data_IF_072067605799
#
_entry.id   IF_072067605799
#
_cell.length_a   1.000
_cell.length_b   1.000
_cell.length_c   1.000
_cell.angle_alpha   90.00
_cell.angle_beta   90.00
_cell.angle_gamma   90.00
#
_symmetry.space_group_name_H-M   'P 1'
#
loop_
_entity.id
_entity.type
_entity.pdbx_description
1 polymer ?
#
# COMPACT_ATOMS: atom_id res chain seq x y z
N UNK A 1 15.33 -19.98 3.19
CA UNK A 1 14.82 -18.71 3.56
C UNK A 1 15.73 -18.12 1.71
N UNK A 2 14.47 -17.57 0.74
CA UNK A 2 15.23 -16.96 -0.65
C UNK A 2 16.18 -16.19 -0.16
N UNK A 3 17.37 -15.52 -0.92
CA UNK A 3 17.85 -14.41 -0.93
C UNK A 3 17.44 -13.19 -0.83
N UNK A 4 17.89 -12.44 0.00
CA UNK A 4 17.16 -10.89 0.00
C UNK A 4 17.66 -10.41 -1.14
N UNK A 5 16.96 -9.04 -2.12
CA UNK A 5 17.21 -8.56 -2.71
C UNK A 5 18.62 -8.02 -2.72
N UNK A 6 19.41 -7.81 -3.75
CA UNK A 6 20.85 -6.82 -3.82
C UNK A 6 20.59 -5.48 -4.22
N UNK A 7 19.70 -5.38 -5.15
CA UNK A 7 19.43 -3.96 -5.84
C UNK A 7 18.79 -2.95 -5.15
N UNK A 8 18.72 -1.86 -5.23
CA UNK A 8 18.10 -0.57 -4.66
C UNK A 8 16.87 -0.35 -5.94
N UNK A 9 16.04 -0.03 -5.80
CA UNK A 9 14.71 0.26 -6.88
C UNK A 9 14.10 1.54 -6.29
N UNK A 10 13.69 2.38 -7.74
CA UNK A 10 12.72 3.23 -7.23
C UNK A 10 11.57 2.92 -8.74
N UNK A 11 10.12 3.33 -8.04
CA UNK A 11 9.51 2.98 -9.37
C UNK A 11 8.15 4.48 -9.17
N UNK A 12 7.11 4.54 -10.61
CA UNK A 12 6.53 5.13 -10.68
C UNK A 12 5.42 4.19 -10.76
N UNK A 13 4.15 4.94 -10.00
CA UNK A 13 2.78 3.89 -10.75
C UNK A 13 2.05 5.48 -11.22
N UNK A 14 1.56 5.40 -11.99
CA UNK A 14 0.22 5.86 -13.02
C UNK A 14 -0.92 4.78 -12.88
N UNK A 15 -2.13 5.26 -11.87
CA UNK A 15 -3.19 5.11 -12.25
C UNK A 15 -4.32 5.63 -12.62
N UNK A 16 -5.40 5.39 -13.00
CA UNK A 16 -6.63 6.26 -13.43
C UNK A 16 -8.12 6.09 -12.57
N UNK A 17 -8.98 6.69 -12.29
CA UNK A 17 -9.70 6.90 -12.04
C UNK A 17 -11.30 7.22 -12.81
N UNK A 18 -12.16 6.70 -12.99
CA UNK A 18 -13.45 7.20 -13.60
C UNK A 18 -14.19 7.15 -13.31
N UNK A 19 -15.23 7.54 -12.58
CA UNK A 19 -16.53 7.41 -12.32
C UNK A 19 -16.77 7.20 -10.59
N UNK A 20 -15.81 7.49 -10.10
CA UNK A 20 -15.21 6.65 -8.51
C UNK A 20 -14.66 7.61 -7.61
N UNK A 21 -14.79 6.77 -6.43
CA UNK A 21 -13.85 7.59 -5.34
C UNK A 21 -12.56 6.92 -4.78
N UNK A 22 -11.57 7.09 -4.92
CA UNK A 22 -10.21 6.55 -5.43
C UNK A 22 -9.86 6.49 -3.46
N UNK A 23 -9.99 7.77 -2.78
CA UNK A 23 -9.74 7.28 -1.27
C UNK A 23 -10.32 8.20 -0.69
N UNK A 24 -11.94 8.02 -0.07
CA UNK A 24 -12.51 8.50 0.15
C UNK A 24 -11.86 9.60 1.60
N UNK A 25 -12.20 10.72 2.16
CA UNK A 25 -12.09 11.22 3.43
C UNK A 25 -12.93 11.19 4.34
N UNK A 26 -13.38 10.62 5.78
CA UNK A 26 -13.94 9.98 6.61
C UNK A 26 -14.10 11.59 7.60
N UNK A 27 -13.47 12.25 7.48
CA UNK A 27 -13.60 13.91 8.37
C UNK A 27 -14.26 14.49 7.25
N UNK A 28 -14.31 14.58 6.05
CA UNK A 28 -15.23 15.44 5.09
C UNK A 28 -16.60 14.34 4.31
N UNK A 29 -17.35 13.59 5.14
CA UNK A 29 -18.23 13.11 5.26
C UNK A 29 -18.28 11.88 4.21
N UNK A 30 -16.64 11.40 3.59
CA UNK A 30 -16.17 10.08 2.23
C UNK A 30 -16.14 10.97 1.45
N UNK A 31 -16.25 12.22 1.06
CA UNK A 31 -15.31 12.83 -0.11
C UNK A 31 -14.25 12.51 -1.07
N UNK A 32 -13.63 12.39 -2.07
CA UNK A 32 -12.36 12.11 -2.42
C UNK A 32 -11.46 13.65 -2.04
N UNK A 33 -9.87 12.98 -1.23
CA UNK A 33 -9.23 13.73 -0.56
C UNK A 33 -8.65 14.67 -1.48
N UNK A 34 -8.83 15.74 -1.48
CA UNK A 34 -8.01 17.16 -2.41
C UNK A 34 -7.59 17.89 -1.68
N UNK A 35 -6.04 18.48 -2.23
CA UNK A 35 -5.02 18.88 -1.75
C UNK A 35 -6.32 20.64 -1.78
N UNK A 36 -5.95 21.57 -0.45
CA UNK A 36 -7.35 22.47 -0.56
C UNK A 36 -6.60 23.53 -1.46
N UNK A 37 -5.28 23.98 -1.88
CA UNK A 37 -4.28 25.07 -2.21
C UNK A 37 -4.51 24.60 -3.77
N UNK A 38 -3.94 23.17 -4.00
CA UNK A 38 -3.37 22.92 -5.64
C UNK A 38 -5.13 22.61 -6.39
N UNK A 39 -5.83 21.81 -5.42
CA UNK A 39 -6.85 21.31 -5.88
C UNK A 39 -6.35 20.18 -6.52
N UNK A 40 -5.22 19.22 -6.64
CA UNK A 40 -5.09 18.18 -6.61
C UNK A 40 -5.45 16.89 -5.63
N UNK A 41 -5.76 15.95 -6.87
CA UNK A 41 -6.64 14.69 -5.75
C UNK A 41 -5.38 14.20 -4.95
N UNK A 42 -5.65 13.36 -3.78
CA UNK A 42 -4.78 12.26 -3.17
C UNK A 42 -5.24 11.60 -2.97
N UNK A 43 -4.47 10.23 -2.95
CA UNK A 43 -4.48 8.93 -2.62
C UNK A 43 -3.11 8.41 -1.44
N UNK A 44 -3.77 8.35 -0.38
CA UNK A 44 -2.86 8.02 0.72
C UNK A 44 -2.44 6.79 0.70
N UNK A 45 -0.81 6.25 0.86
CA UNK A 45 0.14 5.33 1.02
C UNK A 45 -0.63 4.22 1.68
N UNK A 46 -1.30 4.21 2.75
CA UNK A 46 -2.29 3.29 3.36
C UNK A 46 -3.42 2.86 2.90
N UNK A 47 -4.05 3.55 1.50
CA UNK A 47 -5.09 2.94 0.95
C UNK A 47 -4.68 2.02 -0.80
N UNK A 48 -2.94 2.84 -0.77
CA UNK A 48 -2.40 1.74 -1.79
C UNK A 48 -2.03 0.29 -1.12
N UNK A 49 -1.33 0.52 -0.43
CA UNK A 49 -0.52 -0.64 0.77
C UNK A 49 -1.77 -1.50 1.05
N UNK A 50 -3.20 -1.21 1.03
CA UNK A 50 -3.96 -2.22 1.67
C UNK A 50 -4.48 -2.68 0.71
N UNK A 51 -4.46 -2.10 -1.04
CA UNK A 51 -5.08 -2.90 -2.07
C UNK A 51 -3.69 -3.46 -2.26
N UNK A 52 -2.45 -3.48 -2.02
CA UNK A 52 -1.62 -4.47 -2.72
C UNK A 52 -1.71 -5.91 -1.52
N UNK A 53 -1.88 -5.32 -0.38
CA UNK A 53 -2.51 -6.25 0.69
C UNK A 53 -3.26 -7.39 0.46
N UNK A 54 -4.52 -6.98 -0.01
CA UNK A 54 -5.85 -7.31 -0.65
C UNK A 54 -5.44 -8.38 -1.55
N UNK A 55 -4.69 -7.55 -2.45
CA UNK A 55 -4.08 -8.56 -4.26
C UNK A 55 -3.28 -9.78 -3.43
N UNK A 56 -2.42 -9.86 -2.56
CA UNK A 56 -1.47 -10.89 -1.85
C UNK A 56 -2.42 -11.43 -1.32
N UNK A 57 -3.33 -11.40 -0.38
CA UNK A 57 -3.79 -12.41 0.47
C UNK A 57 -4.66 -13.21 -0.61
N UNK A 58 -5.14 -12.68 -1.43
CA UNK A 58 -5.96 -13.23 -2.60
C UNK A 58 -5.60 -14.26 -3.22
N UNK A 59 -4.11 -13.83 -3.99
CA UNK A 59 -3.41 -15.07 -4.76
C UNK A 59 -2.49 -16.11 -3.95
N UNK A 60 -2.18 -15.37 -2.51
CA UNK A 60 -1.17 -16.61 -1.68
C UNK A 60 -2.42 -17.30 -0.49
N UNK A 61 -3.50 -17.03 -0.64
CA UNK A 61 -4.48 -17.75 0.18
C UNK A 61 -3.86 -18.05 1.86
N UNK A 62 -3.25 -17.01 2.58
CA UNK A 62 -2.49 -17.23 3.91
C UNK A 62 -1.21 -18.40 3.66
N UNK A 63 -0.59 -18.56 2.52
CA UNK A 63 0.36 -19.70 2.55
C UNK A 63 1.32 -19.69 2.88
N UNK A 64 2.48 -20.22 3.73
CA UNK A 64 3.39 -20.26 4.80
C UNK A 64 4.43 -19.16 4.11
N UNK A 65 4.22 -18.30 4.81
CA UNK A 65 5.40 -17.16 4.57
C UNK A 65 4.26 -15.59 3.62
N UNK A 66 3.18 -15.72 3.54
CA UNK A 66 2.63 -15.20 2.64
C UNK A 66 1.39 -14.53 3.66
N UNK A 67 1.46 -14.72 4.79
CA UNK A 67 0.11 -14.50 5.44
C UNK A 67 0.52 -12.46 5.70
N UNK A 68 -1.07 -11.95 6.04
CA UNK A 68 -1.58 -10.34 6.09
C UNK A 68 -1.17 -10.39 7.72
N UNK A 69 -0.30 -9.24 8.39
CA UNK A 69 -0.69 -8.89 9.65
C UNK A 69 -1.71 -7.91 9.48
N UNK A 70 -1.63 -6.97 9.04
CA UNK A 70 -2.84 -6.11 8.95
C UNK A 70 -4.22 -6.20 7.74
N UNK A 71 -4.96 -7.35 8.22
CA UNK A 71 -6.23 -7.59 7.96
C UNK A 71 -7.48 -7.80 8.64
N UNK A 72 -7.97 -7.19 7.41
CA UNK A 72 -10.00 -6.72 7.87
C UNK A 72 -10.05 -7.85 8.60
N UNK A 73 -10.96 -7.09 10.02
CA UNK A 73 -12.17 -8.06 10.75
C UNK A 73 -11.04 -9.11 11.66
N UNK A 74 -9.43 -9.14 11.92
CA UNK A 74 -8.37 -9.60 12.38
C UNK A 74 -8.11 -9.06 12.93
N UNK A 75 -8.07 -9.39 14.70
CA UNK A 75 -7.45 -8.46 15.92
C UNK A 75 -6.07 -9.03 15.51
N UNK A 76 -5.10 -7.76 15.42
CA UNK A 76 -3.49 -7.34 15.57
C UNK A 76 -3.46 -8.69 16.58
N UNK A 77 -3.45 -8.95 17.95
CA UNK A 77 -3.28 -9.42 18.79
C UNK A 77 -3.56 -11.33 18.58
N UNK A 78 -4.22 -11.28 18.03
CA UNK A 78 -4.05 -12.94 17.70
C UNK A 78 -2.51 -13.46 16.28
N UNK A 79 -2.42 -12.66 15.96
CA UNK A 79 -0.66 -12.91 14.81
C UNK A 79 -0.07 -12.59 16.17
N UNK A 80 0.08 -11.87 17.29
CA UNK A 80 1.10 -11.32 17.80
C UNK A 80 1.39 -12.86 18.53
N UNK A 81 0.18 -13.51 19.41
CA UNK A 81 0.22 -14.47 19.99
C UNK A 81 0.95 -15.76 19.36
N UNK A 82 0.38 -15.84 18.04
CA UNK A 82 1.54 -16.88 17.38
C UNK A 82 2.90 -16.86 17.47
N UNK A 83 3.55 -15.53 17.12
CA UNK A 83 4.62 -14.93 17.71
C UNK A 83 5.41 -15.39 18.88
N UNK A 84 4.55 -14.92 19.75
CA UNK A 84 4.87 -15.21 21.38
C UNK A 84 5.26 -17.10 21.52
N UNK A 85 3.99 -17.65 21.27
CA UNK A 85 3.88 -19.51 20.64
C UNK A 85 5.38 -20.05 20.04
N UNK A 86 5.98 -19.50 19.20
CA UNK A 86 6.92 -19.57 18.63
C UNK A 86 8.43 -19.60 19.43
N UNK A 87 8.32 -18.98 20.60
CA UNK A 87 9.30 -18.59 21.35
C UNK A 87 9.03 -19.30 23.20
N UNK A 88 8.25 -20.05 23.01
CA UNK A 88 7.67 -21.22 23.70
C UNK A 88 7.11 -20.43 24.65
N UNK A 89 6.49 -19.36 24.68
CA UNK A 89 5.34 -17.89 26.00
C UNK A 89 3.95 -18.67 24.90
N UNK A 90 3.23 -19.50 26.01
CA UNK A 90 1.70 -19.51 25.61
C UNK A 90 0.99 -18.86 26.97
N UNK A 91 1.22 -17.62 27.64
CA UNK A 91 0.64 -17.09 28.10
C UNK A 91 -0.16 -15.94 27.34
N UNK A 92 -1.58 -15.90 27.88
CA UNK A 92 -2.69 -14.73 27.19
C UNK A 92 -2.79 -13.31 27.77
N UNK A 93 -2.18 -13.58 28.66
CA UNK A 93 -2.29 -12.66 29.81
C UNK A 93 -1.33 -11.58 29.76
N UNK A 94 -1.18 -10.15 29.55
CA UNK A 94 -0.25 -9.04 29.10
C UNK A 94 0.40 -9.12 29.97
N UNK A 95 0.16 -9.06 31.31
CA UNK A 95 1.22 -9.12 32.35
C UNK A 95 2.21 -10.14 32.07
N UNK A 96 1.58 -11.52 32.32
CA UNK A 96 2.31 -12.84 32.53
C UNK A 96 2.78 -12.68 31.23
N UNK A 97 2.92 -12.55 30.18
CA UNK A 97 3.78 -12.69 28.73
C UNK A 97 5.51 -11.57 29.02
N UNK A 98 4.46 -10.08 29.60
CA UNK A 98 5.82 -9.27 30.26
C UNK A 98 6.84 -10.00 31.29
N UNK A 99 6.12 -10.69 32.14
CA UNK A 99 6.99 -11.51 32.91
C UNK A 99 7.91 -12.58 32.54
N UNK A 100 6.82 -13.26 31.37
CA UNK A 100 7.70 -14.82 30.51
C UNK A 100 9.13 -13.94 30.02
N UNK A 101 8.77 -12.84 28.77
CA UNK A 101 9.43 -12.43 28.22
C UNK A 101 11.20 -12.03 28.57
N UNK A 102 10.58 -11.11 29.63
CA UNK A 102 11.60 -10.40 31.27
C UNK A 102 12.62 -11.79 31.14
N UNK A 103 12.22 -12.81 31.78
CA UNK A 103 12.62 -14.61 32.17
C UNK A 103 13.56 -14.59 30.96
N UNK A 104 12.91 -14.67 30.00
CA UNK A 104 13.36 -15.05 29.11
C UNK A 104 14.66 -14.14 28.46
N UNK A 105 14.55 -12.73 28.29
CA UNK A 105 15.55 -12.13 28.03
C UNK A 105 17.01 -12.11 29.00
N UNK A 106 16.79 -13.06 29.94
CA UNK A 106 18.29 -13.20 30.90
C UNK A 106 18.94 -14.46 30.31
N UNK A 107 18.13 -15.12 29.94
CA UNK A 107 19.07 -16.34 29.09
C UNK A 107 19.24 -16.19 27.84
N UNK A 108 18.00 -15.49 27.12
CA UNK A 108 18.60 -15.48 25.64
C UNK A 108 18.11 -13.84 25.14
N UNK A 109 19.73 -13.20 24.96
CA UNK A 109 19.22 -11.86 24.46
C UNK A 109 18.54 -11.56 23.43
N UNK A 110 19.05 -12.53 22.49
CA UNK A 110 18.30 -12.21 21.10
C UNK A 110 16.90 -12.34 20.60
N UNK A 111 16.23 -12.50 21.87
CA UNK A 111 14.42 -12.77 22.06
C UNK A 111 13.54 -11.59 21.02
N UNK A 112 13.97 -10.39 21.09
CA UNK A 112 13.33 -9.10 20.41
C UNK A 112 13.69 -9.75 18.98
N UNK A 113 15.26 -10.27 18.83
CA UNK A 113 15.31 -10.48 17.36
C UNK A 113 14.28 -12.21 16.58
N UNK A 114 14.81 -12.59 17.26
CA UNK A 114 13.55 -13.78 17.17
C UNK A 114 12.02 -13.71 16.94
N UNK A 115 11.53 -12.94 17.15
CA UNK A 115 9.79 -12.29 17.48
C UNK A 115 9.83 -11.72 16.14
N UNK A 116 11.07 -10.82 15.83
CA UNK A 116 10.98 -9.58 14.82
C UNK A 116 11.25 -10.79 13.60
N UNK A 117 12.36 -11.63 13.90
CA UNK A 117 12.19 -12.33 12.54
C UNK A 117 10.99 -13.30 12.05
N UNK A 118 10.62 -14.07 13.00
CA UNK A 118 9.25 -14.59 13.01
C UNK A 118 7.89 -13.71 12.54
N UNK A 119 8.04 -12.96 12.67
CA UNK A 119 6.78 -11.76 12.29
C UNK A 119 7.61 -11.41 10.64
N UNK A 120 8.29 -11.45 10.38
CA UNK A 120 9.18 -11.41 8.81
C UNK A 120 8.93 -12.52 7.78
N UNK A 121 9.47 -13.85 8.74
CA UNK A 121 9.17 -14.68 8.16
C UNK A 121 7.68 -15.31 8.13
N UNK A 122 6.32 -14.75 8.30
CA UNK A 122 5.22 -15.59 7.96
C UNK A 122 4.21 -14.27 7.68
N UNK A 123 4.56 -12.94 7.88
CA UNK A 123 3.56 -11.76 7.46
C UNK A 123 4.25 -10.82 5.84
N UNK A 124 3.90 -11.35 5.03
CA UNK A 124 4.06 -10.45 3.80
C UNK A 124 4.10 -9.09 3.87
N UNK A 125 3.25 -8.21 4.25
CA UNK A 125 3.35 -7.14 4.91
C UNK A 125 4.18 -6.70 5.97
N UNK A 126 4.51 -7.42 6.47
CA UNK A 126 5.87 -6.91 7.48
C UNK A 126 6.66 -6.70 6.81
N UNK A 127 7.33 -8.06 6.07
CA UNK A 127 8.12 -8.14 5.87
C UNK A 127 8.64 -6.87 4.20
N UNK A 128 7.50 -6.38 3.46
CA UNK A 128 7.60 -5.59 2.86
C UNK A 128 7.18 -4.40 3.24
N UNK A 129 6.38 -3.67 4.14
CA UNK A 129 6.31 -2.54 3.80
C UNK A 129 6.83 -2.35 5.87
N UNK A 130 7.23 -3.32 6.45
CA UNK A 130 7.15 -3.14 7.74
C UNK A 130 5.95 -2.52 8.92
N UNK A 131 6.02 -2.39 9.57
CA UNK A 131 4.72 -2.35 10.73
C UNK A 131 5.14 -1.55 12.32
N UNK A 132 4.48 -0.87 12.72
CA UNK A 132 4.39 -0.39 14.43
C UNK A 132 3.62 -1.47 14.85
N UNK A 133 3.77 -2.49 15.55
CA UNK A 133 3.62 -3.19 16.55
C UNK A 133 2.95 -3.12 17.61
N UNK A 134 1.94 -2.23 17.32
CA UNK A 134 1.64 -1.29 18.79
C UNK A 134 0.79 -2.48 20.21
N UNK A 135 0.48 -3.91 19.49
CA UNK A 135 -0.13 -4.61 20.30
C UNK A 135 1.06 -5.51 21.22
N UNK A 136 2.31 -5.93 20.86
CA UNK A 136 2.72 -6.47 21.43
C UNK A 136 2.98 -5.61 22.54
N UNK A 137 3.50 -6.54 23.86
CA UNK A 137 3.65 -5.96 24.89
C UNK A 137 4.56 -4.87 25.10
N UNK A 138 4.23 -3.68 25.15
CA UNK A 138 4.90 -2.54 25.69
C UNK A 138 6.11 -2.32 26.68
N UNK A 139 7.58 -2.03 26.42
CA UNK A 139 8.49 -2.10 27.42
C UNK A 139 9.11 -3.29 27.66
N UNK A 140 8.55 -4.22 27.31
CA UNK A 140 9.54 -5.59 27.23
C UNK A 140 9.99 -6.21 26.20
N UNK A 141 10.35 -5.29 25.09
CA UNK A 141 10.17 -5.92 23.28
C UNK A 141 10.53 -4.74 22.84
N UNK A 142 11.85 -4.87 21.92
CA UNK A 142 12.01 -3.72 21.04
C UNK A 142 12.19 -3.92 19.58
N UNK A 143 11.60 -4.95 19.04
CA UNK A 143 10.96 -5.78 18.02
C UNK A 143 9.59 -5.01 17.27
N UNK A 144 8.72 -4.41 18.38
CA UNK A 144 7.61 -3.53 17.81
C UNK A 144 7.97 -2.62 17.00
N UNK A 145 8.43 -2.47 16.49
CA UNK A 145 9.11 -1.62 15.40
C UNK A 145 9.67 -2.01 14.16
N UNK A 146 9.27 -2.30 12.93
CA UNK A 146 9.98 -3.17 11.91
C UNK A 146 9.67 -1.89 10.87
N UNK A 147 11.23 -2.17 10.61
CA UNK A 147 11.06 -0.68 9.08
C UNK A 147 11.33 -2.09 7.55
N UNK A 148 10.18 -1.74 6.88
CA UNK A 148 9.89 -2.59 5.86
C UNK A 148 11.47 -1.70 4.36
N UNK A 149 11.21 -2.71 3.69
CA UNK A 149 12.34 -2.30 2.70
C UNK A 149 11.68 -0.86 1.84
N UNK A 150 10.43 -1.38 1.25
CA UNK A 150 9.25 -0.86 0.43
C UNK A 150 8.51 0.40 1.55
N UNK A 151 8.68 1.79 0.68
CA UNK A 151 8.08 3.05 0.97
C UNK A 151 7.39 3.26 -0.26
N UNK A 152 6.04 3.75 -0.36
CA UNK A 152 5.41 4.60 -1.26
C UNK A 152 4.74 5.83 -0.38
N UNK A 153 4.89 6.81 -1.38
CA UNK A 153 4.62 8.37 -1.10
C UNK A 153 2.78 8.20 -1.53
N UNK A 154 2.05 9.47 -1.18
CA UNK A 154 1.08 9.57 -1.33
C UNK A 154 0.83 10.09 -2.73
N UNK A 155 0.03 9.20 -3.65
CA UNK A 155 -0.07 9.35 -4.74
C UNK A 155 -1.36 11.42 -5.21
N UNK A 156 -1.05 11.82 -6.32
CA UNK A 156 -1.12 12.63 -6.73
C UNK A 156 -1.95 13.07 -7.88
N UNK A 157 -2.74 13.93 -8.00
CA UNK A 157 -3.53 13.56 -9.47
C UNK A 157 -2.80 14.57 -10.46
N UNK A 158 -2.67 14.38 -11.19
CA UNK A 158 -1.40 15.28 -12.76
C UNK A 158 -2.29 16.67 -12.72
N UNK A 159 -3.53 16.51 -12.79
CA UNK A 159 -4.21 18.00 -13.14
C UNK A 159 -5.29 17.80 -11.77
N UNK A 160 -5.85 19.11 -11.14
CA UNK A 160 -6.58 19.38 -10.32
C UNK A 160 -7.79 18.54 -10.65
N UNK A 161 -8.70 17.88 -9.49
CA UNK A 161 -9.97 16.86 -9.90
C UNK A 161 -10.81 18.06 -9.19
N UNK A 162 -12.34 17.83 -9.80
CA UNK A 162 -13.69 17.98 -9.40
C UNK A 162 -14.44 17.00 -8.98
N UNK A 163 -14.33 16.83 -7.63
CA UNK A 163 -15.29 16.05 -7.29
C UNK A 163 -17.25 16.26 -7.46
N UNK A 164 -17.72 15.26 -7.65
CA UNK A 164 -19.32 15.63 -7.71
C UNK A 164 -19.82 15.08 -6.72
N UNK A 165 -21.14 15.14 -6.45
CA UNK A 165 -22.06 14.82 -5.25
C UNK A 165 -23.02 14.26 -6.13
N UNK A 166 -23.18 12.82 -6.26
CA UNK A 166 -24.23 12.45 -6.57
C UNK A 166 -25.54 12.04 -6.36
N UNK A 167 -26.95 12.03 -6.18
CA UNK A 167 -27.81 11.36 -5.62
C UNK A 167 -28.20 10.13 -6.47
N UNK A 168 -28.42 9.34 -5.47
CA UNK A 168 -28.87 7.97 -6.09
C UNK A 168 -30.00 7.42 -5.40
N UNK A 169 -30.67 6.96 -6.12
CA UNK A 169 -32.00 6.34 -5.27
C UNK A 169 -32.02 4.53 -5.41
N UNK A 170 -32.28 4.03 -4.00
CA UNK A 170 -32.65 2.69 -4.08
C UNK A 170 -34.43 2.37 -3.97
N UNK A 171 -34.90 1.82 -4.56
CA UNK A 171 -36.03 1.17 -4.91
C UNK A 171 -36.44 0.56 -3.53
N UNK A 172 -35.57 -0.16 -3.05
CA UNK A 172 -36.20 -1.08 -1.54
C UNK A 172 -36.14 0.25 -0.58
N UNK A 173 -36.92 -0.15 0.22
CA UNK A 173 -37.03 0.78 2.15
C UNK A 173 -36.54 -0.34 2.98
N UNK A 174 -35.68 0.26 3.56
CA UNK A 174 -35.09 -0.48 4.88
C UNK A 174 -36.11 -1.09 5.83
N UNK A 175 -37.30 -0.38 6.34
CA UNK A 175 -38.26 -1.47 7.35
C UNK A 175 -39.65 -0.59 6.59
N UNK A 176 -40.47 -1.87 7.49
CA UNK A 176 -41.89 -1.41 7.09
C UNK A 176 -42.60 -0.11 7.47
N UNK A 177 -42.14 0.69 8.63
CA UNK A 177 -42.50 1.67 9.05
C UNK A 177 -42.27 3.01 8.02
N UNK A 178 -41.10 2.95 7.57
CA UNK A 178 -40.23 3.79 6.53
C UNK A 178 -41.02 3.47 5.23
N UNK A 179 -41.71 2.31 4.61
CA UNK A 179 -42.87 1.93 4.16
C UNK A 179 -44.28 2.53 3.72
N UNK A 180 -44.69 3.35 5.30
CA UNK A 180 -45.55 3.66 5.03
C UNK A 180 -45.37 5.00 4.83
N UNK A 181 -44.46 5.54 4.53
CA UNK A 181 -44.07 7.39 4.40
C UNK A 181 -43.48 7.36 3.04
N UNK A 182 -42.19 6.94 2.85
CA UNK A 182 -41.73 7.00 1.45
C UNK A 182 -41.55 5.25 0.61
N UNK A 183 -41.89 5.65 -1.11
CA UNK A 183 -41.90 4.62 -2.19
C UNK A 183 -40.16 4.24 -2.18
N UNK A 184 -38.98 5.10 -1.78
CA UNK A 184 -37.82 5.08 -1.96
C UNK A 184 -36.98 5.47 -1.24
N UNK A 185 -35.75 5.07 -1.24
CA UNK A 185 -34.37 5.50 -0.26
C UNK A 185 -33.45 6.35 -1.03
N UNK A 186 -33.13 7.72 -0.33
CA UNK A 186 -31.97 8.25 -1.26
C UNK A 186 -30.84 7.97 -0.86
N UNK A 187 -29.66 8.02 -1.44
CA UNK A 187 -28.18 7.87 -1.14
C UNK A 187 -27.62 8.95 -1.71
N UNK A 188 -26.20 9.33 -1.33
CA UNK A 188 -25.32 10.08 -2.03
C UNK A 188 -24.19 9.07 -2.27
N UNK A 189 -23.60 9.73 -3.11
CA UNK A 189 -21.86 9.24 -3.93
C UNK A 189 -21.39 10.59 -4.02
N UNK A 190 -20.05 10.54 -3.58
CA UNK A 190 -18.76 11.25 -3.87
C UNK A 190 -17.81 10.80 -4.89
N UNK A 191 -17.58 10.89 -6.43
CA UNK A 191 -17.07 10.96 -7.20
C UNK A 191 -15.98 11.43 -7.58
N UNK A 192 -14.97 11.59 -8.56
CA UNK A 192 -14.18 12.00 -9.51
C UNK A 192 -14.63 11.64 -10.64
N UNK A 193 -15.06 12.25 -11.82
CA UNK A 193 -15.39 12.12 -13.01
C UNK A 193 -14.32 11.08 -13.67
N UNK A 194 -13.33 11.67 -13.92
CA UNK A 194 -11.50 11.32 -14.48
C UNK A 194 -10.79 12.07 -13.78
N UNK A 195 -9.61 11.25 -13.25
CA UNK A 195 -8.41 11.68 -12.67
C UNK A 195 -7.67 10.80 -12.80
N UNK A 196 -5.95 11.65 -13.10
CA UNK A 196 -4.91 10.32 -13.51
C UNK A 196 -3.70 10.71 -12.49
N UNK A 197 -3.30 9.62 -11.54
CA UNK A 197 -3.12 9.37 -10.26
C UNK A 197 -1.40 9.19 -10.90
N UNK A 198 -0.30 9.87 -10.28
CA UNK A 198 0.97 9.58 -9.84
C UNK A 198 1.58 9.29 -8.61
N UNK A 199 1.73 7.67 -7.82
CA UNK A 199 2.84 7.61 -6.88
C UNK A 199 3.72 7.08 -7.30
N UNK A 200 4.59 7.70 -6.10
CA UNK A 200 6.28 7.28 -5.96
C UNK A 200 6.74 6.06 -4.68
N UNK A 201 8.02 5.47 -5.28
CA UNK A 201 8.06 4.35 -4.38
C UNK A 201 9.65 3.78 -4.03
N UNK A 202 9.91 3.62 -2.96
CA UNK A 202 11.38 2.95 -2.77
C UNK A 202 11.35 2.12 -2.38
N UNK A 203 12.87 1.09 -2.71
CA UNK A 203 12.90 -0.17 -2.42
C UNK A 203 14.35 -0.28 -1.69
N UNK A 204 14.41 -0.54 -0.45
CA UNK A 204 16.17 -0.73 -0.35
C UNK A 204 16.30 -1.96 0.17
N UNK A 205 17.27 -2.77 -0.90
CA UNK A 205 18.10 -3.63 -0.02
C UNK A 205 18.74 -3.69 1.06
N UNK A 206 19.21 -2.66 1.58
CA UNK A 206 20.66 -2.69 2.98
C UNK A 206 18.95 -3.44 3.84
N UNK A 207 17.79 -2.66 3.98
CA UNK A 207 16.60 -2.76 4.58
C UNK A 207 16.42 -4.03 4.44
N UNK A 208 16.34 -4.66 3.33
CA UNK A 208 15.63 -5.75 2.67
C UNK A 208 16.36 -7.35 3.75
N UNK A 209 18.03 -7.06 3.66
CA UNK A 209 18.93 -7.79 3.69
C UNK A 209 19.54 -7.54 4.96
N UNK A 210 19.06 -6.51 5.57
CA UNK A 210 19.49 -6.31 7.74
C UNK A 210 18.15 -6.48 8.41
N UNK A 211 17.19 -6.25 7.68
CA UNK A 211 16.32 -6.20 8.83
C UNK A 211 14.69 -7.45 8.25
N UNK A 212 14.26 -7.44 7.17
CA UNK A 212 13.19 -8.35 6.71
C UNK A 212 13.20 -9.38 6.10
N UNK A 213 14.15 -9.30 5.21
CA UNK A 213 14.56 -10.39 4.44
C UNK A 213 13.93 -10.94 3.37
N UNK A 214 13.39 -9.19 3.06
CA UNK A 214 12.75 -9.52 1.44
C UNK A 214 13.22 -9.70 0.39
N UNK A 215 13.03 -10.47 -0.23
CA UNK A 215 13.57 -11.56 -1.21
C UNK A 215 13.34 -10.90 -2.52
N UNK A 216 13.77 -10.95 -3.88
CA UNK A 216 13.39 -11.45 -5.26
C UNK A 216 11.97 -12.04 -5.57
N UNK A 217 11.62 -13.14 -4.86
CA UNK A 217 10.23 -13.71 -5.28
C UNK A 217 9.37 -12.84 -4.53
N UNK A 218 9.07 -12.22 -3.55
CA UNK A 218 8.65 -11.01 -2.73
C UNK A 218 8.52 -9.75 -3.76
N UNK A 219 9.78 -9.47 -4.34
CA UNK A 219 9.63 -8.15 -5.33
C UNK A 219 9.17 -8.80 -6.53
N UNK A 220 9.23 -9.49 -7.26
CA UNK A 220 8.38 -10.26 -8.28
C UNK A 220 6.75 -9.76 -7.97
N UNK A 221 6.28 -10.95 -6.82
CA UNK A 221 4.97 -10.60 -6.06
C UNK A 221 4.34 -8.91 -5.95
N UNK A 222 5.48 -8.01 -5.75
CA UNK A 222 4.97 -6.98 -5.22
C UNK A 222 4.81 -6.28 -6.45
N UNK A 223 5.56 -6.07 -7.84
CA UNK A 223 5.45 -5.89 -8.64
C UNK A 223 4.16 -6.26 -9.48
N UNK A 224 3.80 -7.76 -9.26
CA UNK A 224 2.64 -8.16 -10.18
C UNK A 224 1.11 -7.57 -8.95
N UNK A 225 1.35 -7.37 -8.37
CA UNK A 225 0.20 -7.24 -6.43
C UNK A 225 0.04 -5.35 -6.94
N UNK A 226 0.79 -4.39 -7.72
CA UNK A 226 1.01 -3.42 -8.00
C UNK A 226 0.05 -3.44 -9.49
N UNK A 227 0.08 -4.25 -10.32
CA UNK A 227 -0.05 -4.20 -11.66
C UNK A 227 -1.33 -4.68 -11.17
N UNK A 228 -2.18 -5.71 -10.23
CA UNK A 228 -3.41 -6.04 -10.81
C UNK A 228 -4.18 -5.53 -9.20
N UNK A 229 -3.44 -4.58 -8.29
CA UNK A 229 -4.52 -4.27 -7.28
C UNK A 229 -5.60 -3.36 -7.52
N UNK A 230 -6.03 -3.42 -8.82
CA UNK A 230 -7.34 -2.58 -8.96
C UNK A 230 -8.39 -3.94 -9.66
N UNK A 231 -8.09 -4.88 -10.49
CA UNK A 231 -8.52 -5.26 -10.70
C UNK A 231 -9.35 -6.52 -10.05
N UNK A 232 -9.79 -6.74 -8.96
CA UNK A 232 -10.34 -7.23 -8.12
C UNK A 232 -10.76 -6.32 -6.65
N UNK A 233 -10.55 -4.95 -6.86
CA UNK A 233 -11.11 -4.01 -5.77
C UNK A 233 -12.60 -3.33 -5.95
N UNK A 234 -12.65 -4.21 -7.28
CA UNK A 234 -13.89 -3.26 -7.45
C UNK A 234 -15.36 -3.40 -6.93
N UNK A 235 -15.98 -2.10 -6.57
CA UNK A 235 -17.39 -2.01 -5.74
C UNK A 235 -18.11 -0.23 -6.37
N UNK A 236 -19.59 -0.50 -5.93
CA UNK A 236 -19.82 0.70 -6.82
C UNK A 236 -19.55 2.12 -6.41
N UNK A 237 -18.22 2.38 -5.18
CA UNK A 237 -18.08 3.40 -4.95
C UNK A 237 -16.67 4.43 -5.87
N UNK A 238 -16.40 3.29 -5.80
CA UNK A 238 -14.51 3.32 -6.77
C UNK A 238 -14.65 3.40 -8.03
N UNK A 239 -16.06 2.95 -8.54
CA UNK A 239 -15.79 3.38 -10.18
C UNK A 239 -15.44 2.54 -10.71
N UNK A 240 -14.67 3.01 -12.17
CA UNK A 240 -13.39 1.94 -12.51
C UNK A 240 -12.18 2.56 -12.10
N UNK A 241 -11.41 1.96 -11.76
CA UNK A 241 -10.07 2.01 -11.54
C UNK A 241 -9.12 0.78 -12.09
N UNK A 242 -8.00 1.27 -12.87
CA UNK A 242 -6.57 0.93 -13.56
C UNK A 242 -5.62 1.29 -13.06
N UNK A 243 -4.15 0.58 -12.55
CA UNK A 243 -2.73 0.69 -13.11
C UNK A 243 -2.49 0.63 -14.50
N UNK A 244 -2.40 2.27 -15.23
CA UNK A 244 -1.85 2.69 -16.33
C UNK A 244 -0.48 2.13 -16.82
N UNK A 245 0.36 2.52 -16.23
CA UNK A 245 2.24 2.45 -15.55
C UNK A 245 2.71 2.28 -14.66
N UNK A 246 3.82 1.33 -15.17
CA UNK A 246 4.67 0.86 -13.67
C UNK A 246 5.95 1.03 -14.37
N UNK A 247 6.51 1.94 -13.95
CA UNK A 247 7.87 2.44 -14.34
C UNK A 247 9.04 2.19 -13.10
N UNK A 248 10.16 1.30 -13.40
CA UNK A 248 10.99 0.65 -12.38
C UNK A 248 11.87 1.27 -12.58
N UNK A 249 13.28 1.70 -11.97
CA UNK A 249 14.29 2.02 -11.94
C UNK A 249 15.49 1.26 -10.98
N UNK A 250 15.98 0.13 -11.65
CA UNK A 250 16.66 -0.75 -10.78
C UNK A 250 18.33 -0.42 -10.59
N UNK A 251 18.84 -0.33 -9.55
CA UNK A 251 20.15 0.63 -9.73
C UNK A 251 20.99 -0.94 -9.48
N UNK A 252 22.59 -0.05 -9.90
CA UNK A 252 23.43 -1.59 -9.55
C UNK A 252 23.76 -1.89 -8.34
N UNK A 253 23.36 -0.91 -7.55
CA UNK A 253 24.50 -0.85 -6.15
C UNK A 253 22.78 -1.04 -4.89
N UNK A 254 23.60 -1.72 -4.04
CA UNK A 254 22.75 -1.61 -2.40
C UNK A 254 22.00 -0.27 -2.11
N UNK A 255 23.33 0.51 -2.08
CA UNK A 255 22.44 1.91 -1.76
C UNK A 255 22.50 3.13 -3.10
N UNK A 256 22.33 2.63 -4.38
CA UNK A 256 21.74 3.09 -5.36
C UNK A 256 23.03 4.22 -5.81
N UNK A 257 22.77 4.45 -7.45
CA UNK A 257 23.71 4.71 -7.70
C UNK A 257 23.42 6.29 -8.30
N UNK A 258 22.46 7.30 -8.21
CA UNK A 258 22.02 8.39 -8.02
C UNK A 258 20.77 8.70 -6.80
N UNK A 259 20.79 10.33 -6.83
CA UNK A 259 19.39 10.68 -6.15
C UNK A 259 18.69 10.11 -6.76
N UNK A 260 16.80 9.82 -5.42
CA UNK A 260 15.98 8.77 -6.04
C UNK A 260 15.15 10.37 -6.83
N UNK A 261 15.27 11.79 -6.76
CA UNK A 261 14.39 12.79 -7.26
C UNK A 261 14.74 12.85 -8.69
N UNK A 262 15.97 12.84 -8.98
CA UNK A 262 16.59 12.72 -10.43
C UNK A 262 15.70 11.88 -11.23
N UNK A 263 15.20 10.64 -10.72
CA UNK A 263 15.13 9.18 -11.35
C UNK A 263 12.81 9.95 -11.60
N UNK A 264 12.87 10.37 -10.51
CA UNK A 264 11.26 10.76 -10.55
C UNK A 264 10.99 11.72 -10.85
N UNK A 265 12.02 12.64 -11.11
CA UNK A 265 12.20 14.03 -12.64
C UNK A 265 12.34 14.22 -13.81
N UNK A 266 13.09 12.51 -13.74
CA UNK A 266 12.67 11.85 -15.14
C UNK A 266 11.56 11.60 -16.10
N UNK A 267 10.13 11.39 -15.31
CA UNK A 267 9.25 10.47 -16.09
C UNK A 267 8.26 11.93 -16.14
N UNK A 268 7.83 12.61 -16.99
CA UNK A 268 6.84 13.30 -17.08
C UNK A 268 5.81 13.47 -17.16
N UNK A 269 4.59 13.47 -16.86
CA UNK A 269 3.17 13.18 -17.55
C UNK A 269 2.56 14.22 -17.62
N UNK A 270 2.25 14.83 -19.05
CA UNK A 270 2.15 16.27 -19.83
C UNK A 270 0.29 15.53 -20.24
N UNK A 271 -0.65 16.72 -20.08
CA UNK A 271 -1.74 16.56 -20.46
C UNK A 271 -1.15 17.09 -22.08
N UNK A 272 -1.97 16.65 -22.95
CA UNK A 272 -1.78 17.16 -24.70
C UNK A 272 -2.56 18.23 -25.10
N UNK A 273 -2.12 18.96 -25.71
CA UNK A 273 -2.41 20.32 -25.94
C UNK A 273 -3.51 20.59 -26.47
N UNK A 274 -4.25 20.00 -27.08
CA UNK A 274 -5.64 19.24 -28.20
C UNK A 274 -7.03 19.08 -27.11
N UNK A 275 -6.57 19.38 -25.87
CA UNK A 275 -7.33 18.33 -24.60
C UNK A 275 -7.21 19.20 -23.52
N UNK A 276 -9.03 20.06 -23.22
CA UNK A 276 -9.36 20.94 -22.19
C UNK A 276 -9.66 19.94 -21.10
N UNK A 277 -10.31 19.18 -21.22
CA UNK A 277 -10.51 17.81 -19.53
C UNK A 277 -10.38 16.74 -20.24
N UNK A 278 -9.18 16.44 -19.37
CA UNK A 278 -8.74 14.78 -19.66
C UNK A 278 -10.09 13.91 -19.43
N UNK A 279 -10.28 12.61 -19.90
CA UNK A 279 -11.62 12.24 -19.68
C UNK A 279 -10.84 10.57 -19.84
N UNK A 280 -9.52 10.22 -20.10
CA UNK A 280 -9.00 8.79 -20.30
C UNK A 280 -7.52 9.06 -20.31
N UNK A 281 -6.99 8.29 -19.85
CA UNK A 281 -5.10 8.08 -20.45
C UNK A 281 -4.78 8.55 -20.95
N UNK A 282 -5.41 7.75 -22.36
CA UNK A 282 -4.97 8.51 -24.03
C UNK A 282 -4.86 10.09 -23.76
N UNK A 283 -5.17 10.37 -22.77
CA UNK A 283 -5.45 12.00 -23.31
C UNK A 283 -3.90 12.84 -22.69
N UNK A 284 -3.62 12.13 -22.00
CA UNK A 284 -1.89 12.40 -21.76
C UNK A 284 -0.79 11.55 -22.25
N UNK A 285 0.26 12.17 -22.24
CA UNK A 285 1.65 11.49 -23.04
C UNK A 285 2.71 11.30 -21.53
N UNK A 286 3.02 10.23 -21.70
CA UNK A 286 4.18 10.08 -21.08
C UNK A 286 5.49 9.72 -21.53
N UNK A 287 6.11 10.53 -20.91
CA UNK A 287 7.96 10.94 -21.31
C UNK A 287 9.01 10.45 -20.45
N UNK A 288 10.23 9.53 -20.74
CA UNK A 288 11.10 9.68 -19.83
C UNK A 288 12.69 9.59 -20.30
N UNK A 289 12.66 11.00 -20.08
CA UNK A 289 13.66 11.53 -20.04
C UNK A 289 15.31 11.07 -19.63
N UNK A 290 15.63 10.56 -20.78
CA UNK A 290 16.98 9.29 -20.62
C UNK A 290 18.05 9.67 -20.55
N UNK A 291 18.17 10.99 -20.79
CA UNK A 291 19.81 11.77 -20.43
C UNK A 291 20.08 11.86 -18.92
N UNK A 292 18.97 12.36 -18.17
CA UNK A 292 19.32 12.51 -16.89
C UNK A 292 19.76 11.56 -15.65
N UNK A 293 19.33 10.19 -16.72
CA UNK A 293 19.32 8.83 -15.90
C UNK A 293 20.99 8.44 -16.00
N UNK A 294 21.91 8.08 -15.09
CA UNK A 294 22.89 7.22 -14.94
C UNK A 294 22.53 5.69 -16.21
N UNK A 295 23.70 4.96 -16.81
CA UNK A 295 24.16 3.88 -17.44
C UNK A 295 24.03 3.06 -16.62
N UNK A 296 24.31 3.02 -15.74
CA UNK A 296 24.10 1.73 -14.57
C UNK A 296 22.46 1.94 -13.67
N UNK A 297 21.84 2.75 -14.05
CA UNK A 297 20.55 2.26 -13.89
C UNK A 297 19.58 1.85 -14.62
N UNK A 298 18.93 0.91 -14.35
CA UNK A 298 18.30 0.01 -15.42
C UNK A 298 16.61 0.85 -15.54
N UNK A 299 16.02 0.85 -16.66
CA UNK A 299 14.91 1.50 -16.48
C UNK A 299 13.74 0.61 -17.14
N UNK A 300 12.88 -0.19 -16.47
CA UNK A 300 11.48 -0.81 -17.17
C UNK A 300 10.31 -0.13 -16.83
N UNK A 301 10.06 -0.47 -18.06
CA UNK A 301 8.30 -0.37 -18.15
C UNK A 301 7.59 -1.46 -18.44
N UNK A 302 6.92 -1.86 -17.33
CA UNK A 302 6.19 -3.21 -17.10
C UNK A 302 5.00 -3.02 -17.20
N UNK A 303 4.43 -2.33 -17.45
CA UNK A 303 2.58 -1.88 -18.27
C UNK A 303 3.05 -0.71 -19.33
#
# INVERSE_FOLDING_TARGET
MNEAIKNRYEFVILFDVENGNPNGDPDAGNMPRIDPESGLGLVTDVCLKRKIRNYVEMVKEDSKGYGIYIKEDVPLNRSDRKAYESIGIEETDDKKIKEAVKKLKKTDPDVDIKLRDYMCDNFYDIRTFGAVMTTFVKAALNCGQVRGPVQIGFARSIDPIISQEVTITRVAITTEKDAEKKNTEMGRKCIVPYGLYRAEGYISANLARKVTGFSEDDLELLWEAIINMFENDHSAARGKMAVRELIVFKHSKELGDCPAYKLFDSVEVMKKDNVEYPRKYQDYEVHINRENIPDSVEVKQMI
#
